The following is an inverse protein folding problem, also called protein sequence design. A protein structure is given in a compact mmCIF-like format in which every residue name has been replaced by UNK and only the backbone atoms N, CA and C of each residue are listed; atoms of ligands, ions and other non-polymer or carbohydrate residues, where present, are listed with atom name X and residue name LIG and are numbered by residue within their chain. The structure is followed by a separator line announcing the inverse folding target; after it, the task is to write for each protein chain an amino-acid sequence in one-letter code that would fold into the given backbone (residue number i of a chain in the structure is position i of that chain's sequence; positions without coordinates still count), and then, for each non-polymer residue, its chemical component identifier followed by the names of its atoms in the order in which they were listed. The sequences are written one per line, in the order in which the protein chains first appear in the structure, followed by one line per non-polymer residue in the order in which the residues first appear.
data_IF_102573647772
#
_entry.id   IF_102573647772
#
_cell.length_a   1.000
_cell.length_b   1.000
_cell.length_c   1.000
_cell.angle_alpha   90.00
_cell.angle_beta   90.00
_cell.angle_gamma   90.00
#
_symmetry.space_group_name_H-M   'P 1'
#
loop_
_entity.id
_entity.type
_entity.pdbx_description
1 polymer ?
#
# COMPACT_ATOMS: atom_id res chain seq x y z
N UNK A 1 44.00 -4.32 1.94
CA UNK A 1 42.97 -5.05 1.59
C UNK A 1 41.94 -5.03 1.58
N UNK A 2 41.24 -4.97 0.59
CA UNK A 2 39.75 -4.21 0.29
C UNK A 2 38.83 -5.00 1.35
N UNK A 3 38.06 -4.23 2.13
CA UNK A 3 37.04 -4.16 3.50
C UNK A 3 36.22 -5.57 3.28
N UNK A 4 36.05 -6.73 4.00
CA UNK A 4 34.63 -7.68 3.34
C UNK A 4 33.57 -7.13 3.42
N UNK A 5 32.95 -7.29 2.23
CA UNK A 5 31.46 -6.87 1.49
C UNK A 5 31.00 -7.65 2.92
N UNK A 6 29.40 -6.79 3.73
CA UNK A 6 28.49 -7.20 4.08
C UNK A 6 27.46 -8.32 3.95
N UNK A 7 27.66 -9.10 4.63
CA UNK A 7 26.50 -10.53 4.15
C UNK A 7 24.97 -9.63 3.83
N UNK A 8 24.73 -8.12 3.94
CA UNK A 8 23.49 -6.96 3.44
C UNK A 8 23.57 -7.01 2.22
N UNK A 9 24.97 -6.24 2.06
CA UNK A 9 25.37 -6.25 0.42
C UNK A 9 25.48 -7.45 -0.20
N UNK A 10 25.75 -8.70 -0.11
CA UNK A 10 25.13 -9.14 -0.84
C UNK A 10 23.97 -10.25 -1.24
N UNK A 11 23.27 -9.68 -0.04
CA UNK A 11 22.23 -10.25 -0.28
C UNK A 11 21.24 -9.25 -0.98
N UNK A 12 21.77 -7.71 -0.67
CA UNK A 12 20.72 -6.83 -1.17
C UNK A 12 20.91 -5.96 -1.58
N UNK A 13 22.48 -6.09 -2.14
CA UNK A 13 23.01 -4.37 -2.54
C UNK A 13 23.41 -3.28 -2.05
N UNK A 14 22.69 -3.49 -0.92
CA UNK A 14 22.81 -2.07 -0.23
C UNK A 14 23.38 -2.77 1.38
N UNK A 15 24.35 -1.89 2.55
CA UNK A 15 23.87 -2.07 4.18
C UNK A 15 23.00 -1.26 5.02
N UNK A 16 22.30 -0.74 4.01
CA UNK A 16 20.89 0.19 5.08
C UNK A 16 19.94 -1.24 5.50
N UNK A 17 20.29 -0.51 6.75
CA UNK A 17 19.47 -1.38 8.12
C UNK A 17 17.80 -1.54 7.41
N UNK A 18 17.00 -2.44 7.36
CA UNK A 18 15.52 -2.65 7.52
C UNK A 18 15.28 -2.74 8.64
N UNK A 19 14.15 -2.16 9.57
CA UNK A 19 13.34 -2.00 10.75
C UNK A 19 12.74 -3.10 10.10
N UNK A 20 12.14 -4.05 11.53
CA UNK A 20 11.10 -4.90 11.29
C UNK A 20 9.70 -4.33 11.01
N UNK A 21 9.19 -4.76 10.76
CA UNK A 21 7.34 -4.11 10.84
C UNK A 21 6.92 -4.20 11.90
N UNK A 22 6.17 -2.99 11.76
CA UNK A 22 4.77 -3.00 12.99
C UNK A 22 4.40 -3.76 12.96
N UNK A 23 3.62 -4.77 13.90
CA UNK A 23 2.81 -5.12 13.61
C UNK A 23 0.68 -4.57 14.05
N UNK A 24 0.14 -4.52 13.34
CA UNK A 24 -1.30 -3.89 13.64
C UNK A 24 -2.18 -5.00 13.20
N UNK A 25 -3.27 -4.90 14.37
CA UNK A 25 -4.18 -5.82 14.82
C UNK A 25 -5.40 -5.18 15.34
N UNK A 26 -6.66 -5.19 14.30
CA UNK A 26 -8.61 -4.92 14.67
C UNK A 26 -8.94 -5.75 14.23
N UNK A 27 -9.56 -6.74 15.81
CA UNK A 27 -10.15 -7.68 15.57
C UNK A 27 -9.83 -9.11 14.80
N UNK A 28 -10.52 -9.48 13.94
CA UNK A 28 -9.71 -10.49 12.75
C UNK A 28 -8.79 -9.71 11.58
N UNK A 29 -8.40 -8.72 11.29
CA UNK A 29 -7.85 -7.83 11.02
C UNK A 29 -6.36 -7.91 11.29
N UNK A 30 -5.46 -7.93 10.46
CA UNK A 30 -3.64 -7.72 10.86
C UNK A 30 -3.07 -7.32 10.08
N UNK A 31 -1.82 -6.61 9.81
CA UNK A 31 -1.29 -5.59 8.84
C UNK A 31 -0.17 -5.49 9.34
N UNK A 32 1.32 -5.56 8.48
CA UNK A 32 2.14 -5.40 8.86
C UNK A 32 2.68 -3.57 8.46
N UNK A 33 3.25 -2.76 9.33
CA UNK A 33 3.20 -1.55 8.90
C UNK A 33 4.78 -1.08 9.20
N UNK A 34 5.04 -0.41 8.01
CA UNK A 34 6.47 -0.24 7.48
C UNK A 34 6.44 1.27 6.16
N UNK A 35 7.31 2.39 7.17
CA UNK A 35 7.75 3.72 6.09
C UNK A 35 6.51 4.22 5.20
N UNK A 36 4.99 4.19 6.44
CA UNK A 36 3.75 4.99 6.15
C UNK A 36 3.18 3.84 5.41
N UNK A 37 3.25 2.69 4.69
CA UNK A 37 2.73 1.79 3.96
C UNK A 37 2.36 0.28 5.00
N UNK A 38 1.22 -0.73 4.89
CA UNK A 38 0.93 -1.51 5.02
C UNK A 38 1.31 -2.14 4.02
N UNK A 39 1.95 -3.85 4.11
CA UNK A 39 2.14 -5.21 3.90
C UNK A 39 1.03 -5.84 4.48
N UNK A 40 1.27 -7.13 4.13
CA UNK A 40 0.39 -8.42 4.07
C UNK A 40 -0.67 -8.51 4.73
N UNK A 41 -1.81 -7.61 4.20
CA UNK A 41 -3.15 -7.52 5.33
C UNK A 41 -4.19 -8.90 4.81
N UNK A 42 -3.88 -9.05 6.50
CA UNK A 42 -4.72 -10.80 6.54
C UNK A 42 -6.11 -10.61 6.95
N UNK A 43 -6.94 -11.35 7.14
CA UNK A 43 -8.29 -11.29 7.76
C UNK A 43 -8.03 -12.87 7.96
N UNK A 44 -8.60 -13.18 9.20
CA UNK A 44 -8.21 -14.52 10.03
C UNK A 44 -6.64 -15.54 9.89
N UNK A 45 -5.92 -14.47 9.37
CA UNK A 45 -4.30 -14.89 8.94
C UNK A 45 -4.45 -15.69 7.23
N UNK A 46 -5.71 -15.19 6.49
CA UNK A 46 -5.52 -15.03 5.05
C UNK A 46 -5.49 -13.94 4.43
N UNK A 47 -4.38 -13.66 3.71
CA UNK A 47 -3.96 -12.24 2.91
C UNK A 47 -5.25 -11.91 1.60
N UNK A 48 -5.71 -10.71 2.02
CA UNK A 48 -6.51 -10.48 1.31
C UNK A 48 -5.82 -9.11 0.42
N UNK A 49 -4.68 -8.59 0.86
CA UNK A 49 -4.37 -7.45 0.12
C UNK A 49 -3.01 -7.41 0.52
N UNK A 50 -2.04 -7.39 -0.38
CA UNK A 50 -0.44 -7.92 -0.73
C UNK A 50 0.24 -6.62 -0.20
N UNK A 51 -0.18 -5.27 -0.31
CA UNK A 51 0.09 -4.27 -0.09
C UNK A 51 -0.66 -3.04 -0.48
N UNK A 52 -1.11 -1.96 0.36
CA UNK A 52 -1.31 -0.50 0.37
C UNK A 52 -0.64 0.29 0.43
N UNK A 53 0.00 1.38 -0.37
CA UNK A 53 1.15 2.42 -0.50
C UNK A 53 0.73 3.66 -0.99
N UNK A 54 1.14 4.40 -0.43
CA UNK A 54 1.26 6.20 -0.98
C UNK A 54 2.10 6.43 -1.65
N UNK A 55 2.55 6.39 -2.91
CA UNK A 55 3.78 6.40 -3.42
C UNK A 55 4.07 7.59 -4.57
N UNK A 56 4.98 8.22 -4.52
CA UNK A 56 5.16 9.55 -5.09
C UNK A 56 6.38 8.79 -6.44
N UNK A 57 6.28 8.79 -7.39
CA UNK A 57 7.44 8.66 -8.69
C UNK A 57 7.68 10.20 -9.35
N UNK A 58 9.07 10.10 -9.09
CA UNK A 58 9.94 11.09 -10.26
C UNK A 58 9.83 11.04 -11.63
N UNK A 59 9.76 11.93 -12.54
CA UNK A 59 10.44 11.37 -14.53
C UNK A 59 10.87 10.50 -14.50
N UNK A 60 11.79 9.79 -13.87
CA UNK A 60 12.24 9.00 -14.00
C UNK A 60 12.08 7.50 -13.73
N UNK A 61 10.90 7.37 -12.94
CA UNK A 61 10.34 6.65 -12.48
C UNK A 61 11.08 6.09 -11.20
N UNK A 62 12.01 6.60 -10.80
CA UNK A 62 12.14 6.62 -8.72
C UNK A 62 11.19 6.95 -8.28
N UNK A 63 11.41 5.95 -6.70
CA UNK A 63 10.27 6.17 -6.27
C UNK A 63 10.74 6.93 -4.70
N UNK A 64 10.27 8.00 -4.43
CA UNK A 64 10.85 8.92 -3.53
C UNK A 64 10.66 7.95 -1.92
N UNK A 65 12.05 8.05 -1.20
CA UNK A 65 11.49 7.66 0.16
C UNK A 65 11.10 8.97 1.00
N UNK A 66 9.97 9.12 1.21
CA UNK A 66 8.98 10.65 2.12
C UNK A 66 10.28 10.46 3.42
N UNK A 67 10.41 11.90 3.70
CA UNK A 67 10.55 12.23 4.82
C UNK A 67 8.91 12.08 6.15
N UNK A 68 8.82 11.04 6.70
CA UNK A 68 7.75 11.12 8.01
C UNK A 68 8.37 11.72 9.23
N UNK A 69 6.98 12.46 9.65
CA UNK A 69 6.96 13.09 10.73
C UNK A 69 5.60 13.44 11.22
N UNK A 70 5.40 13.51 12.25
CA UNK A 70 4.44 13.14 13.45
C UNK A 70 3.29 11.95 13.29
N UNK A 71 4.38 10.81 13.24
CA UNK A 71 3.86 9.44 13.18
C UNK A 71 2.97 9.06 15.02
N UNK A 72 1.58 9.18 14.70
CA UNK A 72 1.21 8.20 15.64
C UNK A 72 0.85 7.10 15.47
N UNK A 73 0.66 6.36 16.49
CA UNK A 73 0.31 4.74 16.22
C UNK A 73 -0.57 4.69 17.61
N UNK A 74 -2.24 4.52 17.36
CA UNK A 74 -2.86 4.24 18.99
C UNK A 74 -3.33 2.73 18.44
N UNK A 75 -3.47 2.07 19.53
CA UNK A 75 -3.74 0.73 19.93
C UNK A 75 -4.51 0.89 20.76
N UNK A 76 -6.08 0.20 20.27
CA UNK A 76 -6.97 -0.20 21.32
C UNK A 76 -6.96 -2.11 21.12
N UNK A 77 -7.75 -2.38 21.92
CA UNK A 77 -7.77 -4.09 21.81
C UNK A 77 -8.30 -4.64 20.37
N UNK A 78 -9.29 -3.87 19.85
CA UNK A 78 -9.86 -4.36 18.66
C UNK A 78 -9.97 -3.48 17.45
N UNK A 79 -9.11 -2.38 17.90
CA UNK A 79 -8.84 -1.46 16.59
C UNK A 79 -7.58 -0.53 16.79
N UNK A 80 -6.84 -0.35 15.46
CA UNK A 80 -5.84 0.62 15.91
C UNK A 80 -6.34 2.12 14.82
N UNK A 81 -5.40 3.10 15.08
CA UNK A 81 -5.49 4.30 13.81
C UNK A 81 -3.61 4.78 13.85
N UNK A 82 -3.74 4.89 12.72
CA UNK A 82 -2.35 5.49 12.38
C UNK A 82 -2.42 6.93 11.47
N UNK A 83 -1.79 7.90 12.63
CA UNK A 83 -1.54 9.22 11.26
C UNK A 83 -0.10 9.28 11.00
N UNK A 84 -0.01 10.27 10.26
CA UNK A 84 1.27 10.39 10.00
C UNK A 84 1.50 12.04 9.11
N UNK A 85 2.50 12.65 8.58
CA UNK A 85 2.71 13.89 7.80
C UNK A 85 4.15 12.89 6.83
N UNK A 86 3.87 13.38 5.50
CA UNK A 86 4.88 13.22 4.93
C UNK A 86 5.58 14.38 4.24
N UNK A 87 6.79 14.38 3.50
CA UNK A 87 7.19 15.71 3.22
C UNK A 87 8.17 14.69 1.98
N UNK A 88 8.26 15.16 0.95
CA UNK A 88 8.94 14.70 -0.49
C UNK A 88 9.49 16.12 -1.19
N UNK A 89 11.31 15.60 -1.84
CA UNK A 89 11.45 16.62 -2.73
C UNK A 89 11.97 18.50 -1.77
N UNK A 90 12.28 18.09 -0.75
CA UNK A 90 12.29 19.14 0.48
C UNK A 90 11.03 20.09 0.58
N UNK A 91 10.08 19.33 0.74
CA UNK A 91 8.25 20.21 1.20
C UNK A 91 7.78 20.32 0.06
N UNK A 92 8.37 20.18 -1.90
CA UNK A 92 7.79 20.49 -3.16
C UNK A 92 6.04 19.60 -2.64
N UNK A 93 6.22 18.44 -2.27
CA UNK A 93 5.11 17.76 -2.10
C UNK A 93 5.12 17.53 -0.48
N UNK A 94 4.20 17.55 -0.28
CA UNK A 94 3.58 16.83 1.28
C UNK A 94 2.12 16.31 1.10
N UNK A 95 1.85 15.49 2.08
CA UNK A 95 0.97 14.80 2.34
C UNK A 95 0.74 14.63 3.67
N UNK A 96 -0.93 14.19 4.18
CA UNK A 96 -0.73 13.20 5.39
C UNK A 96 -1.92 12.39 5.51
N UNK A 97 -1.62 11.19 5.58
CA UNK A 97 -2.27 10.04 6.44
C UNK A 97 -3.18 9.52 7.11
N UNK A 98 -4.11 8.94 7.11
CA UNK A 98 -4.89 8.67 8.54
C UNK A 98 -5.37 7.05 8.19
N UNK A 99 -4.30 6.12 8.84
CA UNK A 99 -4.94 4.47 8.54
C UNK A 99 -6.14 3.80 10.21
N UNK A 100 -7.15 3.87 9.37
CA UNK A 100 -7.69 2.67 10.22
C UNK A 100 -8.31 1.48 10.35
N UNK A 101 -7.98 0.73 11.57
CA UNK A 101 -8.68 -0.71 10.87
C UNK A 101 -9.34 -0.56 12.46
N UNK A 102 -10.78 -1.37 12.25
CA UNK A 102 -11.53 -1.48 13.40
C UNK A 102 -11.76 -2.77 13.67
N UNK A 103 -12.77 -3.09 14.49
CA UNK A 103 -13.46 -4.67 15.72
C UNK A 103 -14.05 -5.15 14.36
N UNK A 104 -14.78 -4.93 13.27
CA UNK A 104 -15.50 -5.69 12.32
C UNK A 104 -14.48 -5.97 11.61
N UNK A 105 -13.04 -5.82 11.11
CA UNK A 105 -12.37 -6.09 9.89
C UNK A 105 -12.24 -5.01 9.09
N UNK A 106 -13.05 -4.19 9.22
CA UNK A 106 -12.98 -2.90 8.33
C UNK A 106 -11.40 -2.56 8.51
N UNK A 107 -10.75 -2.02 7.23
CA UNK A 107 -9.31 -1.53 7.07
C UNK A 107 -9.81 0.20 6.37
N UNK A 108 -9.37 0.95 6.78
CA UNK A 108 -9.37 2.63 5.62
C UNK A 108 -7.84 3.18 5.56
N UNK A 109 -7.45 3.65 4.48
CA UNK A 109 -6.28 4.24 4.69
C UNK A 109 -6.65 5.60 3.29
N UNK A 110 -6.38 6.77 4.18
CA UNK A 110 -6.40 7.57 2.99
C UNK A 110 -5.37 9.09 3.55
N UNK A 111 -5.29 9.83 2.15
CA UNK A 111 -4.23 10.32 2.14
C UNK A 111 -4.50 11.67 1.26
N UNK A 112 -4.30 13.05 1.85
CA UNK A 112 -4.57 14.05 1.45
C UNK A 112 -3.09 14.88 1.02
N UNK A 113 -2.58 15.09 -0.18
CA UNK A 113 -1.64 15.59 -0.81
C UNK A 113 -1.84 16.99 -1.44
N UNK A 114 -0.43 17.97 -1.12
CA UNK A 114 -0.61 19.13 -1.77
C UNK A 114 0.32 19.03 -2.56
N UNK A 115 0.71 19.93 -3.30
CA UNK A 115 1.99 20.63 -4.05
C UNK A 115 2.45 21.79 -3.25
N UNK A 116 3.51 22.34 -3.36
CA UNK A 116 3.58 23.98 -2.53
C UNK A 116 4.31 24.48 -3.71
N UNK A 117 4.57 23.83 -4.90
CA UNK A 117 5.29 24.34 -6.00
C UNK A 117 5.04 23.45 -7.27
N UNK A 118 5.44 24.26 -8.50
CA UNK A 118 5.50 22.91 -9.34
C UNK A 118 6.14 21.77 -9.12
N UNK A 119 5.58 20.59 -8.78
CA UNK A 119 6.15 19.01 -9.11
C UNK A 119 5.96 18.59 -9.71
N UNK A 120 6.97 17.87 -10.21
CA UNK A 120 6.87 16.97 -11.49
C UNK A 120 6.67 15.64 -10.96
N UNK A 121 5.52 14.51 -11.26
CA UNK A 121 5.93 13.16 -10.99
C UNK A 121 5.62 12.36 -12.19
N UNK A 122 5.60 11.12 -12.51
CA UNK A 122 4.93 10.20 -13.08
C UNK A 122 3.88 9.48 -12.41
N UNK A 123 3.92 9.02 -10.84
CA UNK A 123 2.86 8.66 -10.55
C UNK A 123 2.84 9.23 -8.61
N UNK A 124 1.50 9.96 -8.48
CA UNK A 124 1.17 10.13 -7.27
C UNK A 124 -0.39 9.61 -6.86
N UNK A 125 -0.29 8.60 -5.73
CA UNK A 125 -1.35 8.49 -5.03
C UNK A 125 -0.98 6.68 -4.40
N UNK A 126 -2.60 6.20 -4.36
CA UNK A 126 -2.00 4.88 -3.87
C UNK A 126 -2.11 3.70 -4.98
N UNK A 127 -1.11 2.99 -4.26
CA UNK A 127 -0.69 1.47 -4.88
C UNK A 127 -1.89 0.71 -4.08
N UNK A 128 -2.79 -0.29 -4.59
CA UNK A 128 -2.86 -1.82 -4.39
C UNK A 128 -2.20 -2.68 -4.34
N UNK A 129 -1.60 -3.71 -4.38
CA UNK A 129 -0.92 -5.19 -4.52
C UNK A 129 -1.67 -6.16 -4.02
N UNK A 130 -2.92 -6.60 -5.44
CA UNK A 130 -3.51 -7.90 -4.53
C UNK A 130 -2.67 -8.81 -4.55
N UNK A 131 -3.07 -9.96 -3.99
CA UNK A 131 -2.08 -11.20 -3.47
C UNK A 131 -1.92 -12.50 -4.88
N UNK A 132 -1.02 -13.00 -5.64
CA UNK A 132 -1.45 -13.65 -6.48
C UNK A 132 -2.16 -14.83 -5.90
N UNK A 133 -2.02 -15.90 -4.92
CA UNK A 133 -3.06 -16.89 -4.55
C UNK A 133 -4.65 -16.40 -4.28
N UNK A 134 -5.58 -16.93 -4.62
CA UNK A 134 -7.11 -16.96 -4.41
C UNK A 134 -7.32 -15.61 -5.29
N UNK A 135 -6.46 -14.75 -6.17
CA UNK A 135 -6.61 -13.47 -6.77
C UNK A 135 -6.53 -13.91 -8.38
N UNK A 136 -5.26 -14.10 -8.82
CA UNK A 136 -5.15 -14.28 -10.08
C UNK A 136 -6.08 -15.37 -10.87
N UNK A 137 -7.17 -14.84 -11.86
CA UNK A 137 -8.24 -15.40 -12.99
C UNK A 137 -9.74 -15.35 -11.76
N UNK A 138 -9.51 -14.63 -10.59
CA UNK A 138 -10.73 -14.75 -9.63
C UNK A 138 -11.87 -13.66 -10.44
N UNK A 139 -12.39 -13.61 -10.17
CA UNK A 139 -13.77 -13.11 -10.67
C UNK A 139 -13.67 -11.77 -9.42
N UNK A 140 -14.20 -10.32 -9.99
CA UNK A 140 -14.24 -9.37 -9.83
C UNK A 140 -15.52 -8.40 -10.36
N UNK A 141 -15.91 -7.10 -9.52
CA UNK A 141 -16.59 -5.92 -9.53
C UNK A 141 -16.28 -5.22 -9.91
N UNK A 142 -16.03 -4.16 -11.06
CA UNK A 142 -15.13 -2.70 -11.04
C UNK A 142 -16.52 -1.63 -10.78
N UNK A 143 -16.18 -1.03 -10.09
CA UNK A 143 -17.28 0.14 -10.47
C UNK A 143 -16.23 0.99 -11.48
N UNK A 144 -17.01 1.51 -11.73
CA UNK A 144 -16.05 3.22 -12.75
C UNK A 144 -16.69 4.37 -11.92
N UNK A 145 -15.60 5.34 -12.39
CA UNK A 145 -15.67 6.47 -11.91
C UNK A 145 -17.15 7.10 -12.15
N UNK A 146 -17.86 7.00 -13.70
CA UNK A 146 -19.39 7.31 -13.54
C UNK A 146 -20.27 6.58 -13.20
N UNK A 147 -20.23 5.63 -11.71
CA UNK A 147 -20.76 4.52 -11.30
C UNK A 147 -21.32 3.70 -11.81
N UNK A 148 -20.49 3.09 -13.19
CA UNK A 148 -21.08 2.23 -13.47
C UNK A 148 -20.41 0.78 -12.93
N UNK A 149 -21.02 -0.77 -13.60
CA UNK A 149 -20.13 -1.81 -12.96
C UNK A 149 -19.96 -2.80 -13.94
N UNK A 150 -19.10 -3.10 -14.22
CA UNK A 150 -18.41 -3.70 -14.87
C UNK A 150 -18.38 -5.12 -14.07
N UNK A 151 -18.56 -6.60 -14.36
CA UNK A 151 -18.48 -8.32 -13.60
C UNK A 151 -17.25 -8.44 -15.14
N UNK A 152 -16.03 -8.65 -14.25
CA UNK A 152 -14.62 -8.83 -14.97
C UNK A 152 -13.94 -10.17 -13.74
N UNK A 153 -12.39 -10.52 -14.95
CA UNK A 153 -12.03 -11.10 -13.79
C UNK A 153 -10.60 -10.46 -13.73
N UNK A 154 -9.70 -10.90 -12.71
CA UNK A 154 -7.96 -10.33 -12.55
C UNK A 154 -7.46 -11.28 -13.75
N UNK A 155 -6.72 -10.81 -14.30
CA UNK A 155 -5.78 -11.37 -14.98
C UNK A 155 -4.96 -12.79 -14.84
N UNK A 156 -4.99 -13.87 -15.54
CA UNK A 156 -4.57 -15.54 -14.83
C UNK A 156 -3.35 -14.88 -15.33
N UNK A 157 -2.64 -14.43 -16.30
CA UNK A 157 -1.66 -14.33 -16.73
C UNK A 157 -0.31 -12.45 -16.80
N UNK A 158 0.10 -12.46 -16.09
CA UNK A 158 0.55 -11.04 -16.54
C UNK A 158 0.13 -10.58 -17.96
N UNK A 159 -0.72 -9.47 -18.18
CA UNK A 159 -1.08 -8.55 -19.43
C UNK A 159 -0.55 -7.40 -19.42
N UNK A 160 0.14 -7.18 -20.15
CA UNK A 160 0.71 -5.79 -20.33
C UNK A 160 0.08 -5.07 -21.09
N UNK A 161 -1.07 -4.95 -21.03
CA UNK A 161 -1.97 -3.62 -21.29
C UNK A 161 -2.44 -3.78 -20.13
N UNK A 162 -3.06 -2.35 -19.89
CA UNK A 162 -3.61 -2.15 -18.18
C UNK A 162 -5.18 -2.74 -18.44
N UNK A 163 -5.31 -3.62 -17.97
CA UNK A 163 -7.00 -4.48 -18.42
C UNK A 163 -7.94 -3.44 -16.96
N UNK A 164 -8.03 -2.70 -16.57
CA UNK A 164 -8.61 -2.08 -15.37
C UNK A 164 -8.52 -0.63 -15.32
N UNK A 165 -9.53 0.35 -15.92
CA UNK A 165 -9.31 1.49 -15.69
C UNK A 165 -10.44 2.26 -15.24
N UNK A 166 -10.14 3.47 -14.97
CA UNK A 166 -11.03 4.74 -14.35
C UNK A 166 -11.86 3.97 -13.20
N UNK A 167 -11.32 3.51 -11.98
CA UNK A 167 -11.49 2.79 -11.51
C UNK A 167 -12.35 3.65 -9.93
N UNK A 168 -13.16 3.45 -9.43
CA UNK A 168 -13.55 4.00 -8.45
C UNK A 168 -13.30 2.94 -7.05
N UNK A 169 -13.99 1.05 -7.56
CA UNK A 169 -13.66 0.32 -6.54
C UNK A 169 -13.57 -0.93 -7.44
N UNK A 170 -12.60 -1.65 -6.95
CA UNK A 170 -12.73 -3.06 -7.30
C UNK A 170 -13.22 -4.01 -5.87
N UNK A 171 -14.72 -4.77 -6.00
CA UNK A 171 -15.01 -6.03 -5.24
C UNK A 171 -14.27 -7.13 -5.53
N UNK A 172 -13.83 -8.17 -4.61
CA UNK A 172 -13.70 -9.13 -4.90
C UNK A 172 -13.68 -10.18 -3.90
N UNK A 173 -13.46 -11.48 -4.40
CA UNK A 173 -13.49 -12.61 -2.96
C UNK A 173 -11.93 -12.54 -2.77
N UNK A 174 -11.97 -12.88 -1.13
CA UNK A 174 -10.11 -12.99 -1.27
C UNK A 174 -9.77 -14.71 -0.19
N UNK A 175 -11.14 -14.99 -0.33
CA UNK A 175 -11.04 -16.69 -0.27
C UNK A 175 -12.43 -17.41 -1.40
N UNK A 176 -11.65 -17.42 -1.67
CA UNK A 176 -12.82 -19.00 -2.61
C UNK A 176 -13.79 -20.05 -2.03
N UNK A 177 -15.33 -19.44 -1.96
CA UNK A 177 -16.06 -19.67 -1.45
C UNK A 177 -16.16 -19.82 0.32
N UNK A 178 -17.41 -18.72 0.66
CA UNK A 178 -17.63 -19.05 1.70
C UNK A 178 -19.19 -18.80 1.01
#
# INVERSE_FOLDING_TARGET
MPTPISDLIRLYGTDEQIQPPRILQAGPLTAEFEAGNLRHIRYHGHEMIRAISFIVRDKNWGTYAPDISHLDLGSEPDSFRVTYEASIGNGEFRYSAVILGKADGSLSFSGKGTATSDFVTNRTGFVVLHPIEGVAGAACAIEHVDSSIEQTAFPLLIDPIQPMKDLRAITHAFLPRL
#
